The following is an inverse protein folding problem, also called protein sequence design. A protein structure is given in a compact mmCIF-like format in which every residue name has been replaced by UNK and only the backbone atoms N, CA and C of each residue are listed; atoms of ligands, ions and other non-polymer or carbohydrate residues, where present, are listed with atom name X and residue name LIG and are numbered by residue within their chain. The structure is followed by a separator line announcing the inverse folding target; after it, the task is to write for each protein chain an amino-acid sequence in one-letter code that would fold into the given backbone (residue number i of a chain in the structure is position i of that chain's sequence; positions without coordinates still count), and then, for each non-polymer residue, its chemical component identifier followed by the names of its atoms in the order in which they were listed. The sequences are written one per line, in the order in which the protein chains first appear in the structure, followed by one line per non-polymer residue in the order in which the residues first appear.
data_IF_855821830963
#
_entry.id   IF_855821830963
#
_cell.length_a   1.000
_cell.length_b   1.000
_cell.length_c   1.000
_cell.angle_alpha   90.00
_cell.angle_beta   90.00
_cell.angle_gamma   90.00
#
_symmetry.space_group_name_H-M   'P 1'
#
loop_
_entity.id
_entity.type
_entity.pdbx_description
1 polymer ?
#
# COMPACT_ATOMS: atom_id res chain seq x y z
N UNK A 1 15.40 -10.30 -18.20
CA UNK A 1 14.00 -9.88 -17.65
C UNK A 1 13.99 -9.06 -16.12
N UNK A 2 14.78 -9.49 -15.50
CA UNK A 2 14.66 -9.00 -13.84
C UNK A 2 15.00 -7.51 -13.62
N UNK A 3 15.73 -6.89 -14.81
CA UNK A 3 16.42 -5.25 -14.34
C UNK A 3 15.21 -4.59 -14.99
N UNK A 4 14.27 -4.98 -15.88
CA UNK A 4 13.10 -4.25 -16.82
C UNK A 4 12.10 -4.32 -15.57
N UNK A 5 11.93 -5.06 -14.83
CA UNK A 5 10.90 -5.18 -13.48
C UNK A 5 11.35 -4.15 -12.70
N UNK A 6 12.57 -3.97 -12.15
CA UNK A 6 12.70 -2.50 -11.33
C UNK A 6 12.17 -1.54 -11.90
N UNK A 7 12.56 -1.64 -13.15
CA UNK A 7 12.54 0.11 -13.59
C UNK A 7 10.71 0.24 -13.51
N UNK A 8 10.18 -0.82 -13.97
CA UNK A 8 8.76 -0.65 -14.38
C UNK A 8 7.72 -0.40 -12.94
N UNK A 9 8.63 -0.93 -11.62
CA UNK A 9 8.22 -0.93 -10.46
C UNK A 9 8.16 0.00 -9.87
N UNK A 10 9.56 0.99 -10.10
CA UNK A 10 9.88 2.49 -9.75
C UNK A 10 8.55 3.77 -10.27
N UNK A 11 8.54 3.38 -11.85
CA UNK A 11 8.19 3.85 -12.73
C UNK A 11 6.59 4.48 -12.70
N UNK A 12 5.98 2.78 -11.66
CA UNK A 12 4.71 2.99 -11.31
C UNK A 12 4.30 3.19 -9.87
N UNK A 13 4.93 3.15 -9.80
CA UNK A 13 5.68 4.01 -8.43
C UNK A 13 5.39 5.58 -8.26
N UNK A 14 6.46 6.52 -9.08
CA UNK A 14 6.12 7.70 -9.34
C UNK A 14 5.24 8.14 -10.43
N UNK A 15 4.48 7.11 -11.31
CA UNK A 15 3.34 7.72 -11.77
C UNK A 15 2.06 7.63 -10.69
N UNK A 16 1.79 6.96 -9.84
CA UNK A 16 1.06 6.94 -8.07
C UNK A 16 0.95 8.39 -7.83
N UNK A 17 2.28 8.59 -7.48
CA UNK A 17 2.67 10.12 -6.82
C UNK A 17 2.06 11.30 -8.00
N UNK A 18 2.56 10.98 -9.09
CA UNK A 18 2.03 12.10 -10.35
C UNK A 18 0.76 12.52 -10.56
N UNK A 19 0.41 10.95 -10.17
CA UNK A 19 -1.24 11.03 -10.50
C UNK A 19 -2.05 12.03 -9.37
N UNK A 20 -1.68 11.30 -7.67
CA UNK A 20 -2.12 11.94 -6.76
C UNK A 20 -1.49 13.31 -6.64
N UNK A 21 -0.40 13.75 -6.77
CA UNK A 21 -0.19 15.18 -6.98
C UNK A 21 -0.81 16.15 -8.20
N UNK A 22 -1.11 15.45 -9.26
CA UNK A 22 -1.29 16.52 -10.58
C UNK A 22 -3.43 16.53 -9.69
N UNK A 23 -3.86 15.36 -9.52
CA UNK A 23 -5.20 15.83 -8.95
C UNK A 23 -5.43 16.37 -8.17
N UNK A 24 -4.60 16.23 -6.66
CA UNK A 24 -4.78 17.88 -5.52
C UNK A 24 -4.52 19.04 -6.67
N UNK A 25 -3.27 19.34 -6.78
CA UNK A 25 -2.74 20.59 -7.52
C UNK A 25 -3.92 20.89 -8.83
N UNK A 26 -4.58 19.94 -9.41
CA UNK A 26 -5.75 20.69 -10.64
C UNK A 26 -7.23 20.40 -9.80
N UNK A 27 -7.20 20.61 -8.24
CA UNK A 27 -8.17 20.60 -7.35
C UNK A 27 -9.09 19.23 -7.95
N UNK A 28 -9.12 18.51 -7.78
CA UNK A 28 -9.79 17.46 -8.27
C UNK A 28 -10.48 16.47 -7.31
N UNK A 29 -9.52 16.40 -6.58
CA UNK A 29 -9.18 15.93 -4.74
C UNK A 29 -9.95 16.49 -3.78
N UNK A 30 -10.45 16.11 -2.82
CA UNK A 30 -10.78 16.59 -1.89
C UNK A 30 -9.53 16.97 -0.90
N UNK A 31 -9.09 17.42 -0.14
CA UNK A 31 -7.99 17.57 0.75
C UNK A 31 -8.27 16.59 1.74
N UNK A 32 -9.31 15.68 2.67
CA UNK A 32 -9.05 14.42 3.00
C UNK A 32 -8.73 13.36 1.82
N UNK A 33 -9.06 13.06 0.50
CA UNK A 33 -8.15 12.41 -0.54
C UNK A 33 -6.71 12.19 -0.37
N UNK A 34 -6.37 13.60 -0.84
CA UNK A 34 -4.93 13.94 -0.62
C UNK A 34 -3.98 13.47 0.87
N UNK A 35 -4.57 13.97 1.94
CA UNK A 35 -4.14 13.19 3.36
C UNK A 35 -3.94 11.90 3.66
N UNK A 36 -5.32 10.99 2.95
CA UNK A 36 -5.52 10.03 3.21
C UNK A 36 -4.20 8.81 2.05
N UNK A 37 -4.03 9.41 1.15
CA UNK A 37 -2.76 8.69 0.07
C UNK A 37 -1.60 9.40 0.51
N UNK A 38 -1.41 10.29 1.93
CA UNK A 38 -0.08 10.07 2.39
C UNK A 38 0.10 9.45 3.47
N UNK A 39 -0.81 9.43 4.30
CA UNK A 39 -1.06 8.47 5.55
C UNK A 39 -0.84 6.88 4.83
N UNK A 40 -1.27 6.53 3.56
CA UNK A 40 -0.94 5.05 3.12
C UNK A 40 0.43 5.20 3.24
N UNK A 41 1.31 6.16 2.30
CA UNK A 41 2.26 6.33 2.24
C UNK A 41 2.98 6.07 3.80
N UNK A 42 3.03 6.71 4.55
CA UNK A 42 3.35 6.36 6.13
C UNK A 42 3.31 5.31 7.20
N UNK A 43 2.19 4.88 6.52
CA UNK A 43 1.92 3.25 7.28
C UNK A 43 2.79 2.32 6.22
N UNK A 44 3.07 2.31 4.54
CA UNK A 44 3.97 1.94 4.26
C UNK A 44 5.25 1.93 4.42
N UNK A 45 5.60 3.04 5.13
CA UNK A 45 7.02 3.37 5.52
C UNK A 45 7.09 2.53 6.57
N UNK A 46 6.19 2.55 7.90
CA UNK A 46 6.84 1.56 9.03
C UNK A 46 7.14 -0.01 8.51
N UNK A 47 6.54 -0.75 7.89
CA UNK A 47 7.34 -2.13 7.38
C UNK A 47 8.92 -1.71 6.54
N UNK A 48 8.45 -0.74 5.13
CA UNK A 48 9.60 -0.56 4.39
C UNK A 48 10.88 -0.50 4.91
N UNK A 49 10.84 0.86 6.04
CA UNK A 49 12.17 0.81 6.56
C UNK A 49 12.94 -0.40 7.36
N UNK A 50 11.41 -1.44 8.53
CA UNK A 50 11.79 -2.35 8.93
C UNK A 50 12.78 -3.45 7.82
N UNK A 51 12.33 -3.66 6.68
CA UNK A 51 12.97 -4.46 5.30
C UNK A 51 14.01 -4.00 5.20
N UNK A 52 14.25 -2.53 5.09
CA UNK A 52 15.65 -2.19 4.19
C UNK A 52 16.65 -2.43 5.67
N UNK A 53 16.31 -2.40 6.96
CA UNK A 53 17.03 -2.85 7.50
C UNK A 53 17.55 -4.41 8.22
N UNK A 54 16.62 -4.86 7.96
CA UNK A 54 16.13 -6.48 8.33
C UNK A 54 16.53 -6.90 6.94
N UNK A 55 16.97 -6.23 5.76
CA UNK A 55 17.18 -7.06 4.19
C UNK A 55 18.27 -7.68 4.43
N UNK A 56 18.69 -7.82 3.39
CA UNK A 56 20.25 -9.04 2.63
C UNK A 56 21.43 -7.46 2.48
N UNK A 57 21.64 -6.49 2.87
CA UNK A 57 22.35 -5.64 3.02
C UNK A 57 22.65 -5.22 4.23
N UNK A 58 22.22 -5.37 5.16
CA UNK A 58 22.13 -4.88 6.65
C UNK A 58 22.05 -5.90 7.99
N UNK A 59 21.49 -6.94 8.28
CA UNK A 59 21.58 -8.66 8.21
C UNK A 59 21.89 -9.79 7.85
N UNK A 60 22.81 -10.30 8.50
CA UNK A 60 23.35 -11.28 8.54
C UNK A 60 21.94 -12.80 8.44
N UNK A 61 21.01 -12.17 9.00
CA UNK A 61 19.91 -13.41 8.89
C UNK A 61 18.90 -12.50 8.24
N UNK A 62 18.74 -11.99 7.04
CA UNK A 62 17.50 -10.85 6.09
C UNK A 62 16.45 -11.87 6.56
N UNK A 63 15.42 -10.92 6.20
CA UNK A 63 14.13 -11.54 6.17
C UNK A 63 13.29 -11.69 4.89
N UNK A 64 13.97 -11.03 4.45
CA UNK A 64 13.98 -11.41 2.14
C UNK A 64 15.58 -11.62 1.36
N UNK A 65 15.35 -12.12 0.53
CA UNK A 65 16.42 -12.20 -0.16
C UNK A 65 16.14 -11.23 -1.48
N UNK A 66 16.83 -11.11 -2.45
CA UNK A 66 16.84 -10.40 -4.11
C UNK A 66 17.58 -11.62 -4.70
N UNK A 67 16.20 -12.43 -5.39
CA UNK A 67 16.41 -13.68 -6.51
C UNK A 67 17.35 -12.98 -7.38
N UNK A 68 16.85 -11.49 -7.76
CA UNK A 68 18.02 -10.68 -8.97
C UNK A 68 18.35 -9.91 -8.09
N UNK A 69 19.49 -9.19 -8.28
CA UNK A 69 19.75 -7.75 -7.86
C UNK A 69 19.31 -6.77 -8.17
N UNK A 70 18.64 -5.67 -7.70
CA UNK A 70 18.05 -4.67 -8.18
C UNK A 70 19.47 -3.84 -8.74
N UNK A 71 19.35 -3.45 -9.94
CA UNK A 71 20.12 -2.34 -10.62
C UNK A 71 20.26 -0.89 -10.14
N UNK A 72 19.52 -0.66 -8.89
CA UNK A 72 19.43 0.53 -8.05
C UNK A 72 19.77 0.31 -6.59
N UNK A 73 20.14 1.06 -5.66
CA UNK A 73 20.40 1.22 -4.33
C UNK A 73 18.98 0.53 -3.97
N UNK A 74 18.99 -0.57 -3.23
CA UNK A 74 17.62 -0.54 -2.19
C UNK A 74 17.20 0.18 -1.84
N UNK A 75 17.69 1.35 -0.96
CA UNK A 75 16.65 2.47 -0.38
C UNK A 75 15.74 2.96 -1.71
N UNK A 76 15.90 2.83 -2.79
CA UNK A 76 15.09 3.43 -3.77
C UNK A 76 13.66 2.91 -4.31
N UNK A 77 14.08 1.34 -4.14
CA UNK A 77 13.04 0.33 -4.05
C UNK A 77 12.22 0.94 -2.91
N UNK A 78 12.91 0.73 -1.86
CA UNK A 78 11.95 0.85 -0.78
C UNK A 78 11.22 2.14 -0.59
N UNK A 79 11.50 3.50 -0.74
CA UNK A 79 11.30 4.42 -1.31
C UNK A 79 9.73 4.78 -2.27
N UNK A 80 9.95 3.71 -3.20
CA UNK A 80 9.11 3.37 -4.73
C UNK A 80 7.68 2.44 -3.58
N UNK A 81 8.37 1.82 -3.22
CA UNK A 81 7.58 0.65 -2.49
C UNK A 81 6.12 1.44 -1.45
N UNK A 82 6.58 2.30 -0.41
CA UNK A 82 6.07 3.30 0.06
C UNK A 82 4.90 3.96 -1.11
N UNK A 83 5.27 4.34 -1.59
CA UNK A 83 4.16 4.85 -2.56
C UNK A 83 3.57 4.34 -3.08
N UNK A 84 3.68 2.84 -3.41
CA UNK A 84 2.74 1.66 -4.15
C UNK A 84 1.55 1.33 -2.51
N UNK A 85 1.98 1.36 -1.78
CA UNK A 85 1.20 1.03 -0.21
C UNK A 85 0.32 1.94 -0.13
N UNK A 86 0.87 3.31 -0.87
CA UNK A 86 0.00 5.20 -0.63
C UNK A 86 -1.40 4.73 -1.67
N UNK A 87 -0.51 3.89 -2.58
CA UNK A 87 -1.78 3.29 -3.83
C UNK A 87 -2.34 2.51 -3.80
N UNK A 88 -2.16 1.57 -2.88
CA UNK A 88 -2.88 0.24 -2.71
C UNK A 88 -3.97 0.66 -1.93
N UNK A 89 -3.47 1.33 -0.63
CA UNK A 89 -4.65 1.53 0.03
C UNK A 89 -5.86 2.23 -0.23
N UNK A 90 -5.57 3.67 -1.32
CA UNK A 90 -6.51 4.23 -1.82
C UNK A 90 -7.21 3.37 -2.93
N UNK A 91 -6.95 2.16 -3.42
CA UNK A 91 -7.49 1.44 -4.25
C UNK A 91 -8.64 0.47 -3.42
N UNK A 92 -8.08 0.61 -2.13
CA UNK A 92 -9.43 0.01 -0.88
C UNK A 92 -10.22 0.82 -0.82
N UNK A 93 -9.88 2.28 -1.00
CA UNK A 93 -11.07 3.01 -0.55
C UNK A 93 -11.73 3.40 -1.73
N UNK A 94 -11.20 3.44 -3.19
CA UNK A 94 -12.06 3.53 -4.32
C UNK A 94 -12.93 1.97 -4.42
N UNK A 95 -12.61 1.02 -3.80
CA UNK A 95 -13.49 -0.45 -3.80
C UNK A 95 -14.37 -0.32 -2.98
N UNK A 96 -14.51 0.44 -1.83
CA UNK A 96 -15.44 0.92 -0.97
C UNK A 96 -16.58 2.07 -1.54
N UNK A 97 -16.09 2.80 -2.04
CA UNK A 97 -16.92 3.63 -3.04
C UNK A 97 -17.37 2.92 -4.06
N UNK A 98 -16.99 1.89 -4.60
CA UNK A 98 -17.98 1.09 -5.85
C UNK A 98 -18.69 0.47 -5.35
N UNK A 99 -18.70 0.17 -4.10
CA UNK A 99 -19.01 -1.68 -3.93
C UNK A 99 -19.93 -1.21 -2.64
N UNK A 100 -20.32 -0.26 -2.12
CA UNK A 100 -21.17 0.44 -0.83
C UNK A 100 -22.00 1.62 -1.19
N UNK A 101 -22.85 1.57 -0.46
CA UNK A 101 -23.79 2.83 -0.73
C UNK A 101 -23.21 3.67 0.26
N UNK A 102 -23.27 5.29 -0.36
CA UNK A 102 -23.07 6.14 0.87
C UNK A 102 -24.02 6.12 2.47
N UNK A 103 -23.13 6.93 2.90
CA UNK A 103 -22.16 7.98 3.44
C UNK A 103 -20.93 6.72 3.58
N UNK A 104 -19.97 7.21 2.88
CA UNK A 104 -18.54 6.18 2.92
C UNK A 104 -17.69 6.89 3.93
N UNK A 105 -17.04 6.01 4.74
CA UNK A 105 -15.82 6.31 5.76
C UNK A 105 -15.92 7.64 6.80
N UNK A 106 -17.76 7.68 6.91
CA UNK A 106 -18.13 8.56 8.30
C UNK A 106 -17.94 8.24 9.47
N UNK A 107 -18.44 6.95 9.18
CA UNK A 107 -17.99 5.97 10.93
C UNK A 107 -17.76 4.84 10.05
N UNK A 108 -17.52 4.51 11.72
CA UNK A 108 -16.99 2.76 11.52
C UNK A 108 -18.15 2.16 11.01
N UNK A 109 -17.66 1.02 9.99
CA UNK A 109 -19.03 -0.14 9.34
C UNK A 109 -17.98 -1.10 9.07
N UNK A 110 -18.27 -2.38 9.84
CA UNK A 110 -17.78 -3.39 9.06
C UNK A 110 -17.63 -4.08 7.31
N UNK A 111 -18.66 -3.83 7.07
CA UNK A 111 -18.83 -3.78 5.45
C UNK A 111 -17.40 -3.22 4.61
N UNK A 112 -16.82 -1.60 5.08
CA UNK A 112 -15.90 -1.12 4.55
C UNK A 112 -14.08 -1.61 5.43
N UNK A 113 -14.31 -1.64 6.21
CA UNK A 113 -13.20 -2.50 6.57
C UNK A 113 -13.27 -4.28 6.09
N UNK A 114 -14.02 -4.71 6.02
CA UNK A 114 -14.35 -6.17 5.27
C UNK A 114 -13.62 -5.51 3.70
N UNK A 115 -13.88 -4.82 3.09
CA UNK A 115 -13.54 -4.84 1.73
C UNK A 115 -12.15 -4.45 1.27
N UNK A 116 -11.40 -3.26 2.68
CA UNK A 116 -10.32 -3.28 2.54
C UNK A 116 -8.99 -4.20 3.15
N UNK A 117 -9.93 -4.68 4.24
CA UNK A 117 -8.84 -6.53 4.38
C UNK A 117 -8.78 -7.28 3.05
N UNK A 118 -10.22 -7.56 2.92
CA UNK A 118 -10.45 -8.79 1.32
C UNK A 118 -9.44 -8.10 0.48
N UNK A 119 -9.32 -6.96 0.20
CA UNK A 119 -8.05 -5.97 -0.95
C UNK A 119 -6.92 -6.28 0.02
N UNK A 120 -6.66 -6.01 0.97
CA UNK A 120 -5.35 -5.88 1.57
C UNK A 120 -5.20 -7.62 1.12
N UNK A 121 -5.40 -8.19 1.35
CA UNK A 121 -5.22 -10.00 1.50
C UNK A 121 -4.73 -9.96 0.08
N UNK A 122 -6.01 -9.96 -0.97
CA UNK A 122 -6.21 -10.11 -2.28
C UNK A 122 -4.77 -9.46 -3.03
N UNK A 123 -4.28 -8.70 -2.90
CA UNK A 123 -3.25 -7.62 -3.83
C UNK A 123 -1.89 -8.14 -2.69
N UNK A 124 -1.80 -8.80 -1.60
CA UNK A 124 -0.27 -9.42 -1.06
C UNK A 124 0.05 -10.54 -1.74
N UNK A 125 -1.39 -11.50 -2.06
CA UNK A 125 -1.37 -13.01 -2.68
C UNK A 125 -0.79 -12.12 -4.02
N UNK A 126 -1.13 -10.99 -4.72
CA UNK A 126 -0.62 -11.12 -5.98
C UNK A 126 0.69 -10.61 -5.96
N UNK A 127 1.09 -9.78 -5.57
CA UNK A 127 2.72 -9.54 -5.09
C UNK A 127 4.06 -10.24 -4.78
N UNK A 128 2.89 -11.27 -3.91
CA UNK A 128 3.80 -12.58 -3.53
C UNK A 128 4.21 -13.89 -4.83
N UNK A 129 2.99 -13.77 -5.16
CA UNK A 129 2.76 -14.61 -7.08
C UNK A 129 3.64 -13.87 -7.74
N UNK A 130 3.51 -12.63 -8.01
CA UNK A 130 4.34 -11.84 -9.16
C UNK A 130 5.70 -11.78 -8.41
N UNK A 131 6.31 -11.73 -7.20
CA UNK A 131 7.66 -11.66 -6.94
C UNK A 131 8.33 -12.49 -6.98
N UNK A 132 7.57 -14.28 -6.75
CA UNK A 132 7.66 -15.47 -6.74
C UNK A 132 7.98 -15.86 -8.36
N UNK A 133 7.04 -15.62 -8.89
CA UNK A 133 6.79 -16.13 -10.34
C UNK A 133 8.02 -15.59 -11.22
N UNK A 134 8.25 -13.69 -10.95
CA UNK A 134 9.14 -13.14 -11.25
C UNK A 134 10.62 -13.34 -11.37
N UNK A 135 11.22 -13.96 -10.06
CA UNK A 135 11.91 -13.89 -9.08
C UNK A 135 13.00 -13.09 -8.96
N UNK A 136 11.82 -12.29 -8.41
CA UNK A 136 12.40 -10.69 -7.80
C UNK A 136 12.50 -11.05 -6.41
N UNK A 137 12.25 -10.87 -5.25
CA UNK A 137 12.73 -11.40 -4.09
C UNK A 137 11.78 -12.20 -3.46
N UNK A 138 12.09 -12.86 -2.06
CA UNK A 138 11.80 -13.92 -1.33
C UNK A 138 11.57 -13.87 0.09
N UNK A 139 10.74 -13.80 0.70
CA UNK A 139 10.87 -13.75 1.76
C UNK A 139 11.31 -15.14 2.21
N UNK A 140 12.16 -15.12 3.80
CA UNK A 140 12.80 -16.25 4.02
C UNK A 140 11.95 -16.72 5.29
N UNK A 141 11.54 -18.31 5.32
CA UNK A 141 11.17 -18.79 5.98
C UNK A 141 11.68 -18.97 7.69
N UNK A 142 11.11 -18.21 8.80
CA UNK A 142 11.55 -18.44 10.01
C UNK A 142 10.77 -18.90 10.90
N UNK A 143 10.76 -18.83 12.31
CA UNK A 143 9.92 -18.83 13.01
C UNK A 143 8.83 -17.96 13.87
N UNK A 144 9.46 -16.13 13.05
CA UNK A 144 8.71 -15.01 13.34
C UNK A 144 8.07 -15.00 11.80
N UNK A 145 8.24 -15.84 10.65
CA UNK A 145 7.60 -15.76 9.87
C UNK A 145 7.87 -16.90 9.09
N UNK A 146 6.91 -17.87 9.78
CA UNK A 146 6.69 -19.00 9.03
C UNK A 146 6.15 -19.81 7.71
N UNK A 147 6.83 -20.72 7.24
CA UNK A 147 6.04 -20.41 5.64
C UNK A 147 4.38 -21.08 5.41
N UNK A 148 3.75 -20.43 4.92
CA UNK A 148 2.31 -21.10 5.11
C UNK A 148 1.95 -22.09 4.34
N UNK A 149 2.83 -22.25 2.92
CA UNK A 149 2.63 -23.30 2.06
C UNK A 149 3.90 -22.78 1.02
N UNK A 150 3.97 -23.56 0.30
CA UNK A 150 5.17 -23.36 -1.04
C UNK A 150 4.85 -23.38 -2.36
N UNK A 151 5.39 -22.54 -3.23
CA UNK A 151 5.07 -22.93 -5.12
C UNK A 151 6.56 -23.00 -5.40
N UNK A 152 5.95 -23.78 -6.00
CA UNK A 152 7.45 -24.92 -6.38
C UNK A 152 8.32 -25.07 -4.69
N UNK A 153 9.59 -24.63 -4.88
CA UNK A 153 10.21 -24.33 -3.95
C UNK A 153 10.22 -23.18 -3.13
N UNK A 154 9.53 -22.30 -3.22
CA UNK A 154 10.20 -21.05 -2.49
C UNK A 154 8.72 -21.27 -1.68
N UNK A 155 8.88 -20.55 -0.57
CA UNK A 155 8.37 -20.60 0.50
C UNK A 155 7.41 -19.17 0.43
N UNK A 156 6.03 -19.29 0.80
CA UNK A 156 4.63 -18.22 0.40
C UNK A 156 4.71 -17.84 2.44
N UNK A 157 5.18 -16.70 2.86
CA UNK A 157 5.38 -16.81 3.92
C UNK A 157 4.15 -15.07 4.60
N UNK A 158 4.07 -16.11 5.93
CA UNK A 158 3.15 -15.43 7.09
C UNK A 158 3.21 -13.95 7.09
N UNK A 159 4.34 -12.97 7.56
CA UNK A 159 4.43 -11.91 7.91
C UNK A 159 4.26 -10.95 6.94
N UNK A 160 4.32 -10.70 5.54
CA UNK A 160 3.61 -10.21 4.19
C UNK A 160 2.07 -9.66 4.65
N UNK A 161 1.64 -11.03 4.66
CA UNK A 161 -0.35 -11.51 5.11
C UNK A 161 -0.36 -10.49 6.29
N UNK A 162 -0.08 -10.74 7.74
CA UNK A 162 -0.18 -10.34 8.60
C UNK A 162 0.21 -8.84 8.54
N UNK A 163 1.10 -8.19 7.74
CA UNK A 163 1.19 -6.74 7.08
C UNK A 163 0.03 -6.19 7.07
N UNK A 164 -0.32 -6.75 6.00
CA UNK A 164 -1.54 -6.65 5.27
C UNK A 164 -2.88 -6.72 5.70
N UNK A 165 -2.89 -7.57 6.64
CA UNK A 165 -4.30 -7.25 7.81
C UNK A 165 -3.86 -6.32 8.58
N UNK A 166 -2.92 -6.13 9.29
CA UNK A 166 -3.01 -5.08 9.92
C UNK A 166 -3.07 -3.97 9.68
N UNK A 167 -2.24 -3.04 8.48
CA UNK A 167 -2.34 -2.37 7.94
C UNK A 167 -3.20 -1.62 7.32
N UNK A 168 -4.26 -2.25 6.59
CA UNK A 168 -5.85 -2.00 6.36
C UNK A 168 -6.06 -1.20 7.65
N UNK A 169 -6.53 -2.23 9.05
CA UNK A 169 -6.94 -2.04 9.98
C UNK A 169 -6.63 -0.74 10.27
N UNK A 170 -5.21 -0.22 10.60
CA UNK A 170 -4.75 1.02 10.93
C UNK A 170 -4.93 2.24 9.67
N UNK A 171 -5.30 2.01 8.76
CA UNK A 171 -5.15 3.31 8.17
C UNK A 171 -6.80 3.49 7.27
N UNK A 172 -7.84 2.05 8.38
CA UNK A 172 -9.45 2.79 7.91
C UNK A 172 -9.20 3.54 9.64
N UNK A 173 -8.94 3.39 10.37
CA UNK A 173 -8.92 4.30 11.23
C UNK A 173 -8.72 5.40 11.03
N UNK A 174 -7.36 6.15 10.38
CA UNK A 174 -6.87 7.29 10.37
C UNK A 174 -7.96 7.43 9.45
N UNK A 175 -8.49 6.98 8.52
CA UNK A 175 -9.38 7.78 7.11
C UNK A 175 -10.51 8.33 7.66
N UNK A 176 -11.11 7.38 8.98
CA UNK A 176 -12.27 8.04 9.88
C UNK A 176 -11.77 9.67 9.96
N UNK A 177 -10.73 9.29 10.58
CA UNK A 177 -10.26 10.47 11.55
C UNK A 177 -10.06 11.76 10.46
N UNK A 178 -9.40 11.44 9.46
CA UNK A 178 -8.77 12.21 8.63
C UNK A 178 -10.53 13.05 7.86
N UNK A 179 -11.57 11.98 7.48
CA UNK A 179 -13.10 12.69 6.91
C UNK A 179 -13.94 13.61 8.14
N UNK A 180 -13.66 13.02 9.46
CA UNK A 180 -14.44 13.59 10.02
C UNK A 180 -13.63 14.74 10.48
N UNK A 181 -12.22 15.48 9.85
CA UNK A 181 -11.85 16.61 9.96
C UNK A 181 -12.22 17.57 8.88
N UNK A 182 -11.97 16.95 7.92
CA UNK A 182 -11.60 17.09 6.27
C UNK A 182 -12.97 17.27 5.41
N UNK A 183 -13.75 16.25 5.47
CA UNK A 183 -14.81 15.85 4.64
C UNK A 183 -15.98 16.52 5.07
N UNK A 184 -16.20 17.06 6.91
CA UNK A 184 -17.11 18.58 7.15
C UNK A 184 -16.67 19.41 6.36
N UNK A 185 -15.39 19.89 6.33
CA UNK A 185 -15.07 21.12 5.93
C UNK A 185 -15.22 21.55 4.56
N UNK A 186 -15.60 20.18 3.73
CA UNK A 186 -15.81 20.15 2.12
C UNK A 186 -17.41 20.41 2.22
N UNK A 187 -18.37 19.83 3.13
CA UNK A 187 -19.52 20.40 2.91
C UNK A 187 -20.52 21.98 3.33
N UNK A 188 -19.55 22.45 4.24
CA UNK A 188 -19.55 23.41 4.65
C UNK A 188 -19.28 24.34 3.56
N UNK A 189 -18.27 23.88 3.05
CA UNK A 189 -17.71 25.33 1.57
C UNK A 189 -18.49 25.07 0.37
N UNK A 190 -19.80 24.52 0.44
CA UNK A 190 -20.44 24.02 -0.64
C UNK A 190 -21.87 24.66 -0.53
N UNK A 191 -21.83 25.60 0.46
CA UNK A 191 -23.09 26.62 0.34
C UNK A 191 -22.78 28.12 -0.36
N UNK A 192 -20.94 27.79 -1.24
CA UNK A 192 -20.31 28.99 -2.26
C UNK A 192 -20.54 28.36 -3.39
N UNK A 193 -21.38 28.70 -4.39
CA UNK A 193 -21.35 28.73 -5.62
C UNK A 193 -19.88 28.73 -6.71
N UNK A 194 -19.92 27.35 -6.34
CA UNK A 194 -18.85 26.71 -7.66
C UNK A 194 -19.22 25.72 -8.12
N UNK A 195 -20.01 25.87 -9.23
CA UNK A 195 -20.54 24.87 -9.95
C UNK A 195 -21.86 25.30 -11.30
N UNK A 196 -21.00 26.21 -12.00
CA UNK A 196 -21.31 26.23 -13.23
C UNK A 196 -20.32 25.71 -14.01
#
# INVERSE_FOLDING_TARGET
MGSAFFVVDIVIAAAVLGFFTCMHFSRRFSPATWYMFWIGVFIGATWEIGFYFLGPKFSSAPIYVFSTEPPFPPIILHIAHCFWDGGLFMIGVALVYKFLKPPHLVRFRWAELGIMLAWGVLQEIAVEFLSIGGGMWLYQSRWYNPSLFKIGDSPFTLLPILIWVAAPIVFYICALIINRRWGVRSRNSSSLPYYS
#
